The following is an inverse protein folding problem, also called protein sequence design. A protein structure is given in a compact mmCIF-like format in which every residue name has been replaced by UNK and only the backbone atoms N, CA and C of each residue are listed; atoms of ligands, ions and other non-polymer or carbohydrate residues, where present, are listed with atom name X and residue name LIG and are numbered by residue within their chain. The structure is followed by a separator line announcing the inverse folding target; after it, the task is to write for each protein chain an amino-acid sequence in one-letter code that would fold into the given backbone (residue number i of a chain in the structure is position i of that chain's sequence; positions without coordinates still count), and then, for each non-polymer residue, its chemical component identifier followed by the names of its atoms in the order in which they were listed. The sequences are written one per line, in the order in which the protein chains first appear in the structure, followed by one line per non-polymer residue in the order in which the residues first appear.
data_IF_341658638786
#
_entry.id   IF_341658638786
#
_cell.length_a   1.000
_cell.length_b   1.000
_cell.length_c   1.000
_cell.angle_alpha   90.00
_cell.angle_beta   90.00
_cell.angle_gamma   90.00
#
_symmetry.space_group_name_H-M   'P 1'
#
loop_
_entity.id
_entity.type
_entity.pdbx_description
1 polymer ?
#
# COMPACT_ATOMS: atom_id res chain seq x y z
N UNK A 1 30.09 -5.07 -58.23
CA UNK A 1 29.34 -6.13 -57.95
C UNK A 1 29.81 -7.05 -56.99
N UNK A 2 29.10 -7.42 -55.51
CA UNK A 2 28.44 -6.20 -54.58
C UNK A 2 29.34 -6.89 -53.36
N UNK A 3 30.61 -6.06 -52.82
CA UNK A 3 30.58 -5.37 -51.59
C UNK A 3 29.20 -5.83 -50.21
N UNK A 4 29.76 -5.50 -48.99
CA UNK A 4 29.03 -5.75 -48.09
C UNK A 4 28.62 -7.34 -47.46
N UNK A 5 29.92 -7.74 -46.79
CA UNK A 5 31.02 -7.70 -45.87
C UNK A 5 30.49 -6.32 -44.96
N UNK A 6 29.90 -6.18 -43.90
CA UNK A 6 29.57 -5.80 -42.81
C UNK A 6 28.04 -5.11 -42.09
N UNK A 7 27.81 -5.60 -40.54
CA UNK A 7 26.62 -5.12 -39.63
C UNK A 7 25.18 -6.07 -40.07
N UNK A 8 25.71 -6.74 -39.10
CA UNK A 8 25.08 -7.36 -37.76
C UNK A 8 24.91 -8.01 -36.60
N UNK A 9 25.97 -8.09 -36.02
CA UNK A 9 26.32 -8.43 -35.05
C UNK A 9 26.23 -6.60 -34.27
N UNK A 10 25.04 -6.91 -33.84
CA UNK A 10 24.90 -5.87 -32.51
C UNK A 10 23.13 -6.41 -32.29
N UNK A 11 23.04 -6.55 -31.07
CA UNK A 11 21.23 -6.35 -30.75
C UNK A 11 20.87 -7.93 -30.40
N UNK A 12 21.15 -9.12 -29.80
CA UNK A 12 20.07 -8.55 -28.61
C UNK A 12 21.08 -9.30 -26.82
N UNK A 13 21.82 -8.31 -26.68
CA UNK A 13 22.08 -8.15 -24.96
C UNK A 13 21.12 -8.70 -24.32
N UNK A 14 20.86 -10.08 -23.67
CA UNK A 14 20.13 -10.47 -22.22
C UNK A 14 19.24 -9.22 -21.83
N UNK A 15 17.86 -10.06 -22.26
CA UNK A 15 16.92 -9.95 -21.40
C UNK A 15 16.47 -10.88 -20.42
N UNK A 16 17.22 -10.20 -19.18
CA UNK A 16 17.41 -11.06 -18.21
C UNK A 16 15.74 -10.86 -17.37
N UNK A 17 14.90 -12.06 -17.97
CA UNK A 17 13.66 -12.45 -17.07
C UNK A 17 13.71 -13.26 -15.97
N UNK A 18 14.04 -12.54 -14.75
CA UNK A 18 13.73 -13.08 -13.56
C UNK A 18 12.83 -12.92 -12.51
N UNK A 19 13.44 -14.84 -12.88
CA UNK A 19 11.99 -15.95 -12.16
C UNK A 19 11.94 -15.52 -10.72
N UNK A 20 10.18 -15.20 -10.39
CA UNK A 20 9.75 -15.22 -9.22
C UNK A 20 9.69 -16.16 -8.36
N UNK A 21 9.92 -16.75 -7.12
CA UNK A 21 9.56 -17.87 -6.46
C UNK A 21 8.34 -17.58 -5.79
N UNK A 22 6.95 -16.71 -5.82
CA UNK A 22 5.83 -16.52 -5.64
C UNK A 22 5.42 -17.26 -7.04
N UNK A 23 5.74 -17.32 -8.23
CA UNK A 23 4.94 -17.61 -9.23
C UNK A 23 5.18 -19.58 -8.77
N UNK A 24 5.46 -20.14 -8.19
CA UNK A 24 5.57 -21.53 -8.11
C UNK A 24 5.13 -22.06 -6.92
N UNK A 25 5.05 -21.12 -5.81
CA UNK A 25 3.83 -21.50 -4.68
C UNK A 25 3.03 -20.30 -4.33
N UNK A 26 2.00 -21.68 -3.50
CA UNK A 26 0.37 -21.46 -3.57
C UNK A 26 0.27 -20.90 -2.00
N UNK A 27 -0.16 -19.74 -1.96
CA UNK A 27 -0.30 -19.21 -0.48
C UNK A 27 -1.41 -20.08 0.03
N UNK A 28 -0.58 -20.16 1.42
CA UNK A 28 -1.77 -21.18 2.50
C UNK A 28 -1.30 -22.43 2.71
N UNK A 29 -0.46 -22.51 1.50
CA UNK A 29 -0.18 -24.25 2.17
C UNK A 29 1.46 -24.26 2.37
N UNK A 30 1.49 -25.68 2.87
CA UNK A 30 2.78 -25.89 3.49
C UNK A 30 4.11 -26.06 3.10
N UNK A 31 5.01 -25.80 3.14
CA UNK A 31 6.72 -26.18 2.42
C UNK A 31 7.58 -26.88 3.24
N UNK A 32 8.23 -28.08 3.35
CA UNK A 32 9.47 -28.37 4.09
C UNK A 32 10.61 -27.45 3.29
N UNK A 33 11.53 -27.38 3.92
CA UNK A 33 12.61 -27.31 3.08
C UNK A 33 13.70 -28.13 2.12
N UNK A 34 12.97 -29.26 3.17
CA UNK A 34 13.55 -29.88 1.18
C UNK A 34 12.69 -29.87 -0.12
N UNK A 35 11.46 -30.04 0.06
CA UNK A 35 10.99 -29.26 -0.71
C UNK A 35 10.98 -28.18 -1.76
N UNK A 36 11.45 -27.29 -0.71
CA UNK A 36 12.08 -25.83 -1.47
C UNK A 36 13.37 -25.73 -2.24
N UNK A 37 14.06 -27.00 -1.60
CA UNK A 37 15.01 -27.57 -2.33
C UNK A 37 15.06 -28.26 -3.69
N UNK A 38 13.45 -28.85 -3.92
CA UNK A 38 13.51 -29.49 -4.71
C UNK A 38 12.56 -28.61 -5.63
N UNK A 39 11.95 -27.27 -5.19
CA UNK A 39 11.52 -26.70 -6.52
C UNK A 39 12.06 -25.78 -6.97
N UNK A 40 13.38 -25.06 -5.74
CA UNK A 40 14.49 -24.16 -6.04
C UNK A 40 15.55 -24.49 -7.17
N UNK A 41 15.73 -25.90 -7.18
CA UNK A 41 16.80 -26.90 -7.82
C UNK A 41 17.86 -26.68 -6.79
N UNK A 42 18.09 -26.08 -5.77
CA UNK A 42 19.14 -25.99 -5.14
C UNK A 42 19.67 -26.82 -3.91
N UNK A 43 21.06 -26.61 -3.86
CA UNK A 43 21.85 -27.03 -3.10
C UNK A 43 22.13 -26.30 -1.77
N UNK A 44 22.20 -25.33 -1.82
CA UNK A 44 22.41 -23.65 -1.23
C UNK A 44 22.09 -24.09 0.51
N UNK A 45 23.01 -24.42 1.29
CA UNK A 45 22.57 -24.75 2.71
C UNK A 45 22.36 -23.63 3.40
N UNK A 46 22.40 -22.41 3.04
CA UNK A 46 21.47 -20.98 3.65
C UNK A 46 19.87 -21.20 3.62
N UNK A 47 19.34 -21.78 3.04
CA UNK A 47 18.04 -22.10 3.25
C UNK A 47 17.62 -22.58 4.52
N UNK A 48 18.75 -23.24 5.29
CA UNK A 48 18.17 -23.30 6.75
C UNK A 48 18.30 -22.32 7.50
N UNK A 49 18.60 -21.11 7.20
CA UNK A 49 18.72 -19.60 7.73
C UNK A 49 17.29 -19.43 8.00
N UNK A 50 17.24 -17.77 8.71
CA UNK A 50 15.91 -17.51 8.82
C UNK A 50 16.14 -16.60 7.39
N UNK A 51 16.70 -16.14 6.57
CA UNK A 51 16.56 -15.51 5.41
C UNK A 51 17.65 -15.67 4.30
N UNK A 52 16.52 -16.41 3.36
CA UNK A 52 17.66 -17.33 2.44
C UNK A 52 17.05 -16.01 0.59
N UNK A 53 18.40 -16.12 0.25
CA UNK A 53 17.96 -15.83 -1.20
C UNK A 53 18.20 -16.67 -2.23
N UNK A 54 17.66 -17.37 -2.79
CA UNK A 54 17.99 -18.35 -3.92
C UNK A 54 18.85 -17.55 -5.13
N UNK A 55 19.72 -17.97 -5.79
CA UNK A 55 20.10 -17.81 -6.96
C UNK A 55 19.60 -17.82 -8.19
N UNK A 56 19.43 -16.85 -9.06
CA UNK A 56 18.63 -16.76 -10.20
C UNK A 56 17.11 -16.14 -10.30
N UNK A 57 17.01 -15.94 -8.91
CA UNK A 57 15.62 -15.71 -8.20
C UNK A 57 15.57 -14.66 -7.63
N UNK A 58 14.38 -13.16 -8.44
CA UNK A 58 14.03 -11.46 -7.67
C UNK A 58 13.27 -12.25 -6.75
N UNK A 59 13.54 -12.95 -5.61
CA UNK A 59 13.02 -13.06 -4.03
C UNK A 59 13.64 -13.60 -3.17
N UNK A 60 12.76 -13.07 -1.85
CA UNK A 60 13.86 -13.55 -0.49
C UNK A 60 13.29 -14.07 0.37
N UNK A 61 13.64 -15.50 0.49
CA UNK A 61 12.34 -16.49 1.94
C UNK A 61 12.72 -15.76 3.04
N UNK A 62 11.64 -15.40 3.62
CA UNK A 62 11.82 -15.11 5.45
C UNK A 62 11.10 -16.38 5.86
N UNK A 63 11.70 -17.01 7.05
CA UNK A 63 11.34 -18.04 7.65
C UNK A 63 11.32 -17.60 8.78
N UNK A 64 9.83 -17.52 9.42
CA UNK A 64 9.54 -16.92 11.15
C UNK A 64 9.30 -18.12 11.58
N UNK A 65 9.60 -18.65 13.08
CA UNK A 65 9.18 -19.60 13.93
C UNK A 65 8.74 -18.76 14.99
N UNK A 66 7.58 -18.67 15.69
CA UNK A 66 6.66 -17.37 16.48
C UNK A 66 7.53 -17.56 17.77
N UNK A 67 7.29 -19.37 18.49
CA UNK A 67 7.43 -19.67 19.87
C UNK A 67 9.45 -20.68 19.58
N UNK A 68 10.13 -19.93 19.93
CA UNK A 68 11.41 -20.68 20.01
C UNK A 68 11.54 -21.17 21.47
N UNK A 69 11.72 -22.33 21.95
CA UNK A 69 11.35 -23.14 22.88
C UNK A 69 11.84 -22.99 24.02
N UNK A 70 11.16 -22.59 25.07
CA UNK A 70 11.44 -22.41 26.52
C UNK A 70 12.30 -20.70 27.60
N UNK A 71 11.55 -20.01 27.99
CA UNK A 71 11.80 -19.00 28.85
C UNK A 71 12.41 -17.77 28.74
N UNK A 72 11.73 -16.90 29.41
CA UNK A 72 11.70 -15.69 29.54
C UNK A 72 11.07 -14.29 28.49
N UNK A 73 9.88 -13.96 28.52
CA UNK A 73 9.49 -12.54 28.51
C UNK A 73 8.96 -12.15 27.05
N UNK A 74 8.22 -11.91 26.61
CA UNK A 74 7.60 -10.22 25.90
C UNK A 74 7.95 -10.59 24.65
N UNK A 75 6.82 -10.63 23.55
CA UNK A 75 6.73 -10.53 22.38
C UNK A 75 8.21 -10.54 21.34
N UNK A 76 8.42 -10.98 20.73
CA UNK A 76 9.27 -11.31 19.77
C UNK A 76 8.91 -11.05 18.09
N UNK A 77 8.64 -12.31 18.04
CA UNK A 77 8.23 -12.33 16.33
C UNK A 77 6.56 -12.64 16.40
N UNK A 78 5.66 -12.18 15.97
CA UNK A 78 4.12 -12.24 15.37
C UNK A 78 3.78 -11.75 14.10
N UNK A 79 2.74 -12.31 13.67
CA UNK A 79 1.73 -12.24 12.62
C UNK A 79 0.51 -11.77 12.89
N UNK A 80 -0.06 -10.84 13.23
CA UNK A 80 -1.00 -10.28 12.91
C UNK A 80 -1.92 -9.84 12.02
N UNK A 81 -2.72 -10.18 11.41
CA UNK A 81 -3.56 -10.12 10.05
C UNK A 81 -2.42 -9.70 8.78
N UNK A 82 -2.39 -8.70 8.42
CA UNK A 82 -1.37 -8.46 7.13
C UNK A 82 -0.18 -7.75 8.09
N UNK A 83 -0.05 -7.60 9.13
CA UNK A 83 1.43 -6.89 9.68
C UNK A 83 2.14 -8.16 10.37
N UNK A 84 3.28 -8.38 9.77
CA UNK A 84 4.41 -9.01 10.85
C UNK A 84 5.40 -7.64 11.52
N UNK A 85 5.49 -8.65 12.76
CA UNK A 85 6.69 -7.91 13.74
C UNK A 85 7.36 -9.10 13.51
N UNK A 86 8.65 -8.67 13.54
CA UNK A 86 9.76 -9.60 12.70
C UNK A 86 11.38 -8.81 13.42
N UNK A 87 11.81 -10.00 14.67
CA UNK A 87 13.16 -9.14 14.96
C UNK A 87 14.46 -10.34 14.45
N UNK A 88 15.08 -9.45 13.86
CA UNK A 88 16.27 -9.62 13.38
C UNK A 88 17.54 -10.39 14.05
N UNK A 89 17.70 -11.21 14.24
CA UNK A 89 18.33 -12.53 15.40
C UNK A 89 19.81 -12.19 15.21
N UNK A 90 20.51 -11.71 14.13
CA UNK A 90 22.36 -11.44 14.08
C UNK A 90 22.27 -10.31 12.74
N UNK A 91 23.21 -9.12 13.64
CA UNK A 91 23.41 -7.99 12.52
C UNK A 91 24.25 -8.36 11.24
N UNK A 92 23.85 -8.05 10.46
CA UNK A 92 24.37 -7.18 9.44
C UNK A 92 24.27 -7.65 7.98
N UNK A 93 24.36 -8.65 7.77
CA UNK A 93 24.04 -8.99 6.15
C UNK A 93 22.87 -9.26 5.08
N UNK A 94 21.88 -9.60 5.77
CA UNK A 94 20.73 -9.84 5.09
C UNK A 94 19.65 -8.76 4.74
N UNK A 95 19.75 -7.83 6.17
CA UNK A 95 19.08 -6.07 6.51
C UNK A 95 18.48 -6.00 5.25
N UNK A 96 19.85 -5.22 4.56
CA UNK A 96 19.91 -4.84 3.55
C UNK A 96 18.93 -5.48 2.27
N UNK A 97 19.01 -6.95 2.30
CA UNK A 97 17.85 -7.34 1.53
C UNK A 97 16.21 -7.75 1.65
N UNK A 98 15.69 -7.01 3.05
CA UNK A 98 14.35 -6.83 3.67
C UNK A 98 14.09 -5.36 3.28
N UNK A 99 15.27 -4.33 3.99
CA UNK A 99 15.33 -2.80 3.69
C UNK A 99 14.97 -2.48 2.10
N UNK A 100 16.20 -2.33 1.33
CA UNK A 100 16.31 -2.36 0.18
C UNK A 100 15.29 -3.21 -0.71
N UNK A 101 14.70 -4.30 -0.55
CA UNK A 101 14.22 -5.04 -1.25
C UNK A 101 13.66 -4.36 -2.53
N UNK A 102 12.75 -3.33 -2.26
CA UNK A 102 11.66 -2.72 -3.02
C UNK A 102 12.67 -2.00 -4.04
N UNK A 103 13.61 -1.66 -3.73
CA UNK A 103 14.90 -0.82 -4.69
C UNK A 103 15.45 -1.98 -5.99
N UNK A 104 15.30 -3.02 -5.16
CA UNK A 104 16.26 -4.17 -5.90
C UNK A 104 15.11 -4.66 -6.84
N UNK A 105 14.10 -4.67 -6.87
CA UNK A 105 12.78 -5.15 -7.27
C UNK A 105 12.76 -6.98 -7.01
N UNK A 106 13.42 -7.10 -5.32
CA UNK A 106 13.21 -8.36 -4.90
C UNK A 106 11.57 -8.25 -3.76
N UNK A 107 11.10 -9.68 -4.26
CA UNK A 107 9.92 -9.83 -3.34
C UNK A 107 10.16 -10.66 -2.03
N UNK A 108 9.66 -10.24 -0.85
CA UNK A 108 9.71 -10.98 0.21
C UNK A 108 8.35 -11.55 0.39
N UNK A 109 8.94 -13.48 0.47
CA UNK A 109 7.88 -14.42 1.03
C UNK A 109 7.96 -14.51 2.31
N UNK A 110 7.03 -14.55 2.70
CA UNK A 110 7.03 -14.87 4.51
C UNK A 110 6.51 -16.45 4.63
N UNK A 111 7.86 -17.22 5.18
CA UNK A 111 7.16 -18.81 5.92
C UNK A 111 6.90 -18.68 7.03
N UNK A 112 6.03 -19.02 7.54
CA UNK A 112 5.22 -18.54 8.84
C UNK A 112 5.18 -19.93 9.46
N UNK A 113 5.34 -20.44 11.32
CA UNK A 113 4.70 -21.25 11.87
C UNK A 113 4.88 -21.12 13.20
N UNK A 114 4.30 -21.27 14.17
CA UNK A 114 4.06 -20.98 15.66
C UNK A 114 5.08 -21.86 16.24
N UNK A 115 5.37 -23.56 15.63
CA UNK A 115 6.58 -24.00 16.32
C UNK A 115 7.31 -24.76 15.77
N UNK A 116 8.15 -25.35 15.67
CA UNK A 116 8.77 -26.27 14.58
C UNK A 116 8.66 -27.01 14.40
N UNK A 117 7.50 -28.42 15.24
CA UNK A 117 6.90 -29.16 14.37
C UNK A 117 5.49 -28.59 14.67
N UNK A 118 5.05 -27.48 14.46
CA UNK A 118 3.74 -27.42 13.59
C UNK A 118 3.23 -28.16 12.61
N UNK A 119 3.62 -28.33 11.61
CA UNK A 119 3.33 -29.37 10.66
C UNK A 119 4.41 -30.25 9.75
N UNK A 120 4.43 -31.27 9.51
CA UNK A 120 4.98 -33.16 9.35
C UNK A 120 6.19 -32.05 8.25
N UNK A 121 6.99 -32.74 8.50
CA UNK A 121 8.79 -32.59 8.43
C UNK A 121 9.61 -31.19 8.57
N UNK A 122 8.53 -30.79 10.19
CA UNK A 122 9.07 -29.41 10.03
C UNK A 122 8.99 -28.27 8.69
N UNK A 123 7.94 -28.22 8.37
CA UNK A 123 7.65 -27.21 7.52
C UNK A 123 6.78 -26.08 7.85
N UNK A 124 6.42 -24.86 7.04
CA UNK A 124 6.35 -23.68 7.04
C UNK A 124 4.95 -23.65 6.42
N UNK A 125 3.91 -22.59 6.59
CA UNK A 125 2.56 -21.93 6.04
C UNK A 125 3.20 -21.28 4.91
N UNK A 126 3.27 -21.30 3.84
CA UNK A 126 3.69 -20.20 3.24
C UNK A 126 2.56 -18.66 3.14
N UNK A 127 2.45 -17.36 3.30
CA UNK A 127 1.91 -16.57 3.52
C UNK A 127 1.69 -15.74 2.47
N UNK A 128 2.58 -15.93 1.47
CA UNK A 128 2.76 -14.76 0.45
C UNK A 128 3.58 -14.07 0.40
N UNK A 129 3.50 -12.84 -0.19
CA UNK A 129 4.52 -11.42 -0.75
C UNK A 129 4.49 -10.62 0.54
N UNK A 130 5.13 -10.20 0.93
CA UNK A 130 5.28 -9.07 2.37
C UNK A 130 6.14 -7.24 1.66
N UNK A 131 5.67 -6.82 1.97
CA UNK A 131 6.91 -5.68 1.47
C UNK A 131 7.22 -5.02 3.43
N UNK A 132 8.34 -4.24 3.28
CA UNK A 132 8.97 -3.77 4.84
C UNK A 132 8.50 -2.28 4.19
N UNK A 133 7.99 -1.49 5.64
CA UNK A 133 7.74 -0.39 6.46
C UNK A 133 8.48 0.18 7.03
N UNK A 134 9.01 -0.35 8.45
CA UNK A 134 9.35 0.57 9.42
C UNK A 134 10.59 -0.96 10.09
N UNK A 135 11.59 -0.42 10.65
CA UNK A 135 12.44 -0.46 11.86
C UNK A 135 12.63 0.03 13.21
N UNK A 136 12.75 -0.43 14.01
CA UNK A 136 13.36 0.57 14.66
C UNK A 136 14.51 -0.17 15.82
N UNK A 137 15.53 0.18 17.01
CA UNK A 137 16.21 -0.22 17.92
C UNK A 137 17.43 -0.25 17.06
N UNK A 138 18.77 -0.56 18.31
CA UNK A 138 19.94 -0.48 17.73
C UNK A 138 20.71 -1.63 17.69
N UNK A 139 19.79 -2.63 17.96
CA UNK A 139 20.06 -4.42 18.27
C UNK A 139 19.36 -5.01 19.59
N UNK A 140 18.30 -6.04 19.04
CA UNK A 140 17.74 -6.32 17.82
C UNK A 140 17.32 -5.55 17.00
N UNK A 141 17.16 -5.62 15.79
CA UNK A 141 16.70 -4.38 14.93
C UNK A 141 14.89 -5.37 15.07
N UNK A 142 14.09 -4.84 15.72
CA UNK A 142 12.61 -5.47 15.39
C UNK A 142 11.80 -4.49 13.41
N UNK A 143 11.74 -5.10 12.82
CA UNK A 143 11.28 -4.81 11.48
C UNK A 143 9.61 -4.86 11.81
N UNK A 144 8.94 -4.25 10.97
CA UNK A 144 7.26 -4.36 10.55
C UNK A 144 7.43 -4.51 9.53
N UNK A 145 6.76 -5.48 8.75
CA UNK A 145 6.44 -6.21 7.14
C UNK A 145 4.65 -6.10 7.31
N UNK A 146 4.57 -5.80 5.79
CA UNK A 146 3.24 -5.80 5.64
C UNK A 146 2.90 -6.63 4.39
N UNK A 147 1.73 -7.58 4.80
CA UNK A 147 1.08 -8.44 3.37
C UNK A 147 1.56 -7.38 2.26
N UNK A 148 1.94 -8.05 1.42
CA UNK A 148 1.50 -7.77 -0.32
C UNK A 148 0.47 -8.31 -0.27
N UNK A 149 -1.06 -7.48 -0.75
CA UNK A 149 -2.22 -8.47 -0.97
C UNK A 149 -1.93 -8.72 -2.62
N UNK A 150 -2.41 -9.80 -2.94
CA UNK A 150 -1.69 -10.45 -4.02
C UNK A 150 -3.32 -9.62 -5.36
N UNK A 151 -4.42 -9.66 -4.53
CA UNK A 151 -5.09 -9.41 -5.12
C UNK A 151 -5.41 -7.79 -5.91
N UNK A 152 -4.51 -6.56 -4.96
CA UNK A 152 -3.84 -5.59 -5.51
C UNK A 152 -3.08 -5.73 -6.74
N UNK A 153 -2.19 -6.77 -6.67
CA UNK A 153 -1.10 -7.37 -7.80
C UNK A 153 -1.70 -7.91 -8.81
N UNK A 154 -3.11 -8.55 -8.86
CA UNK A 154 -3.49 -9.19 -9.69
C UNK A 154 -4.48 -8.55 -10.50
N UNK A 155 -5.57 -7.36 -9.71
CA UNK A 155 -6.06 -6.26 -10.04
C UNK A 155 -5.15 -5.47 -10.97
N UNK A 156 -3.66 -5.05 -10.42
CA UNK A 156 -2.76 -4.15 -11.65
C UNK A 156 -2.14 -5.02 -12.53
N UNK A 157 -2.20 -6.23 -12.47
CA UNK A 157 -2.05 -7.22 -13.63
C UNK A 157 -2.89 -7.77 -14.74
N UNK A 158 -4.08 -7.33 -14.28
CA UNK A 158 -5.36 -7.70 -15.19
C UNK A 158 -5.59 -6.42 -15.85
N UNK A 159 -5.58 -5.47 -15.32
CA UNK A 159 -5.59 -4.13 -15.88
C UNK A 159 -4.33 -3.76 -17.00
N UNK A 160 -3.15 -4.81 -16.89
CA UNK A 160 -2.07 -4.87 -17.40
C UNK A 160 -2.44 -5.97 -18.64
N UNK A 161 -3.41 -6.97 -18.82
CA UNK A 161 -2.69 -7.96 -19.44
C UNK A 161 -4.41 -8.32 -20.10
N UNK A 162 -5.57 -7.13 -19.87
CA UNK A 162 -6.64 -6.77 -21.13
C UNK A 162 -6.45 -6.62 -22.07
N UNK A 163 -4.93 -6.21 -23.24
CA UNK A 163 -4.88 -5.08 -23.99
C UNK A 163 -6.06 -5.72 -25.05
N UNK A 164 -6.41 -4.82 -25.52
CA UNK A 164 -7.41 -4.34 -26.62
C UNK A 164 -8.17 -2.87 -26.42
N UNK A 165 -7.33 -2.04 -26.76
CA UNK A 165 -6.79 -1.14 -27.77
C UNK A 165 -7.67 -0.28 -28.23
N UNK A 166 -8.23 0.63 -27.80
CA UNK A 166 -8.62 1.63 -29.48
C UNK A 166 -7.31 2.12 -29.88
N UNK A 167 -6.77 2.09 -31.57
CA UNK A 167 -5.74 2.80 -31.87
C UNK A 167 -4.98 4.02 -31.80
N UNK A 168 -5.73 4.95 -31.61
CA UNK A 168 -5.69 6.74 -31.62
C UNK A 168 -5.28 7.12 -30.49
N UNK A 169 -4.58 6.77 -29.27
CA UNK A 169 -4.41 6.95 -27.83
C UNK A 169 -2.86 6.86 -27.45
N UNK A 170 -1.74 6.86 -28.21
CA UNK A 170 -0.18 6.79 -27.99
C UNK A 170 -0.09 8.01 -27.28
N UNK A 171 -0.45 9.31 -27.34
CA UNK A 171 0.07 10.45 -26.12
C UNK A 171 -0.89 10.46 -24.74
N UNK A 172 -1.69 8.96 -24.55
CA UNK A 172 -2.43 8.82 -23.29
C UNK A 172 -1.59 8.59 -22.46
N UNK A 173 -0.85 7.59 -22.67
CA UNK A 173 -0.12 6.21 -21.82
C UNK A 173 1.29 7.43 -20.84
N UNK A 174 1.81 7.93 -21.89
CA UNK A 174 2.49 9.36 -21.49
C UNK A 174 2.02 10.19 -20.89
N UNK A 175 0.89 10.80 -20.85
CA UNK A 175 0.08 11.16 -19.68
C UNK A 175 -0.37 10.66 -18.68
N UNK A 176 -0.48 9.39 -18.65
CA UNK A 176 -1.04 8.41 -17.54
C UNK A 176 0.37 8.20 -16.43
N UNK A 177 1.26 7.87 -16.89
CA UNK A 177 2.81 7.93 -16.39
C UNK A 177 2.83 9.14 -15.72
N UNK A 178 3.08 10.42 -16.38
CA UNK A 178 3.08 11.53 -15.68
C UNK A 178 2.01 11.66 -14.50
N UNK A 179 0.55 11.61 -14.89
CA UNK A 179 -0.32 11.81 -14.05
C UNK A 179 -0.13 11.20 -12.76
N UNK A 180 0.66 10.06 -12.81
CA UNK A 180 0.83 9.06 -11.44
C UNK A 180 2.03 9.35 -10.69
N UNK A 181 3.05 9.97 -11.93
CA UNK A 181 4.26 10.50 -10.62
C UNK A 181 4.06 12.25 -10.23
N UNK A 182 3.00 12.98 -10.68
CA UNK A 182 2.53 13.79 -10.65
C UNK A 182 1.68 13.97 -9.48
N UNK A 183 0.81 12.62 -9.55
CA UNK A 183 -0.19 12.31 -8.13
C UNK A 183 0.79 12.08 -6.94
N UNK A 184 2.07 11.15 -7.20
CA UNK A 184 2.94 11.41 -6.25
C UNK A 184 3.89 11.99 -5.24
N UNK A 185 4.09 13.05 -6.31
CA UNK A 185 5.25 14.07 -6.23
C UNK A 185 3.85 15.31 -5.38
N UNK A 186 2.05 15.34 -5.86
CA UNK A 186 1.40 16.38 -5.34
C UNK A 186 1.12 16.06 -4.14
N UNK A 187 0.47 14.74 -4.39
CA UNK A 187 -0.43 14.36 -2.65
C UNK A 187 0.92 14.97 -1.37
N UNK A 188 2.02 14.49 -0.72
CA UNK A 188 3.11 15.54 0.05
C UNK A 188 2.90 16.80 -0.06
N UNK A 189 2.77 17.79 -1.16
CA UNK A 189 2.67 18.76 -1.36
C UNK A 189 1.43 19.47 -0.97
N UNK A 190 0.60 18.57 -1.42
CA UNK A 190 -1.41 18.83 -1.19
C UNK A 190 -1.94 18.49 0.56
N UNK A 191 -1.18 17.57 0.86
CA UNK A 191 -1.37 17.21 2.40
C UNK A 191 -0.49 18.44 3.03
N UNK A 192 0.58 19.13 2.96
CA UNK A 192 1.08 20.57 3.17
C UNK A 192 0.43 21.53 3.19
N UNK A 193 -0.01 21.74 2.08
CA UNK A 193 -0.89 22.90 1.90
C UNK A 193 -2.65 23.09 2.40
N UNK A 194 -2.76 21.76 3.19
CA UNK A 194 -4.14 21.53 3.53
C UNK A 194 -3.62 21.51 4.95
N UNK A 195 -3.16 21.24 5.60
CA UNK A 195 -2.08 21.29 6.92
C UNK A 195 -1.71 22.79 6.75
N UNK A 196 -1.52 23.45 6.46
CA UNK A 196 -1.18 24.85 6.69
C UNK A 196 -2.21 25.91 6.32
N UNK A 197 -3.00 25.28 5.37
CA UNK A 197 -4.69 26.13 5.46
C UNK A 197 -5.73 26.03 6.51
N UNK A 198 -5.67 24.82 6.82
CA UNK A 198 -6.30 24.50 8.09
C UNK A 198 -6.09 24.56 9.64
N UNK A 199 -5.18 25.06 9.60
CA UNK A 199 -3.99 25.34 10.93
C UNK A 199 -3.83 23.83 11.64
N UNK A 200 -3.38 23.17 10.78
CA UNK A 200 -3.33 21.45 11.22
C UNK A 200 -4.89 20.65 12.03
N UNK A 201 -5.74 21.21 11.75
CA UNK A 201 -6.81 20.89 12.58
C UNK A 201 -7.86 20.24 11.37
N UNK A 202 -8.23 19.23 11.79
CA UNK A 202 -9.48 18.59 10.96
C UNK A 202 -10.92 19.51 10.93
N UNK A 203 -10.99 19.54 9.46
CA UNK A 203 -12.10 20.37 9.37
C UNK A 203 -13.49 20.22 9.88
N UNK A 204 -13.57 18.96 10.47
CA UNK A 204 -15.21 18.89 10.79
C UNK A 204 -15.32 18.96 12.02
N UNK A 205 -14.09 18.49 13.33
CA UNK A 205 -13.63 17.73 14.39
C UNK A 205 -13.20 18.56 15.18
N UNK A 206 -12.42 19.57 14.50
CA UNK A 206 -11.19 20.36 15.54
C UNK A 206 -10.20 19.47 15.81
N UNK A 207 -9.71 18.16 15.90
CA UNK A 207 -8.63 16.91 16.08
C UNK A 207 -7.47 18.20 15.56
N UNK A 208 -6.66 18.18 16.24
CA UNK A 208 -5.20 18.54 16.18
C UNK A 208 -3.93 17.52 16.22
N UNK A 209 -3.99 16.56 16.30
CA UNK A 209 -3.14 15.47 16.24
C UNK A 209 -2.92 14.95 14.92
N UNK A 210 -2.08 16.03 13.92
CA UNK A 210 -1.41 16.11 12.72
C UNK A 210 -1.27 14.31 12.00
N UNK A 211 -0.97 13.61 12.97
CA UNK A 211 -0.95 12.19 12.22
C UNK A 211 -1.74 11.79 12.41
N UNK A 212 -3.09 11.61 12.57
CA UNK A 212 -4.29 10.97 12.26
C UNK A 212 -5.05 12.18 11.46
N UNK A 213 -4.47 12.89 10.85
CA UNK A 213 -5.23 13.73 9.79
C UNK A 213 -4.68 13.49 8.22
N UNK A 214 -5.66 13.40 7.87
CA UNK A 214 -5.71 12.93 6.15
C UNK A 214 -6.21 14.67 5.12
N UNK A 215 -5.18 14.16 4.08
CA UNK A 215 -5.65 15.23 2.84
C UNK A 215 -6.91 14.45 1.94
N UNK A 216 -8.25 14.56 2.38
CA UNK A 216 -9.36 13.92 1.54
C UNK A 216 -9.75 15.35 0.32
N UNK A 217 -9.00 14.28 -0.79
CA UNK A 217 -10.35 15.16 -1.54
C UNK A 217 -11.36 15.58 -2.01
N UNK A 218 -11.98 16.84 -2.29
CA UNK A 218 -13.54 16.89 -2.49
C UNK A 218 -14.19 16.15 -3.39
N UNK A 219 -13.96 16.57 -4.92
CA UNK A 219 -13.70 15.73 -5.99
C UNK A 219 -12.47 14.73 -6.79
N UNK A 220 -13.04 13.83 -6.93
CA UNK A 220 -11.90 12.55 -7.91
C UNK A 220 -10.63 13.54 -8.32
N UNK A 221 -9.35 13.21 -8.28
CA UNK A 221 -8.14 13.44 -8.79
C UNK A 221 -8.50 13.31 -10.12
N UNK A 222 -8.02 14.55 -10.97
CA UNK A 222 -7.92 14.46 -12.25
C UNK A 222 -7.10 15.22 -13.22
N UNK A 223 -5.89 15.29 -11.96
CA UNK A 223 -4.49 16.23 -13.26
C UNK A 223 -4.45 17.20 -11.33
N UNK A 224 -3.10 17.43 -12.02
CA UNK A 224 -2.55 18.39 -10.94
C UNK A 224 -3.35 19.73 -10.20
N UNK A 225 -4.02 20.22 -11.61
CA UNK A 225 -5.53 21.43 -11.28
C UNK A 225 -6.21 20.77 -10.16
N UNK A 226 -6.50 19.67 -10.18
CA UNK A 226 -7.42 19.07 -8.78
C UNK A 226 -6.29 18.90 -7.43
N UNK A 227 -5.42 19.15 -7.28
CA UNK A 227 -4.64 19.23 -6.28
C UNK A 227 -4.77 20.94 -5.60
N UNK A 228 -6.17 21.65 -5.57
CA UNK A 228 -5.98 23.02 -5.17
C UNK A 228 -6.66 22.95 -3.71
N UNK A 229 -6.06 23.74 -2.93
CA UNK A 229 -6.77 23.68 -1.99
C UNK A 229 -8.37 23.65 -1.36
N UNK A 230 -8.71 24.22 -2.55
CA UNK A 230 -10.31 24.43 -2.79
C UNK A 230 -10.80 23.23 -2.86
N UNK A 231 -10.25 22.18 -3.27
CA UNK A 231 -10.86 20.98 -3.94
C UNK A 231 -10.42 19.95 -2.43
N UNK A 232 -10.17 20.27 -1.28
CA UNK A 232 -9.49 19.37 -0.07
C UNK A 232 -9.99 20.07 0.94
N UNK A 233 -10.08 19.02 2.00
CA UNK A 233 -10.68 18.81 3.03
C UNK A 233 -9.28 18.02 4.25
N UNK A 234 -9.31 18.74 4.78
CA UNK A 234 -8.06 18.30 6.54
C UNK A 234 -9.21 17.74 7.54
N UNK A 235 -9.27 16.26 7.02
CA UNK A 235 -10.15 15.06 7.81
C UNK A 235 -9.33 14.15 9.03
N UNK A 236 -9.98 14.22 9.68
CA UNK A 236 -9.53 12.38 10.63
C UNK A 236 -9.67 11.70 9.93
N UNK A 237 -9.12 10.65 10.08
CA UNK A 237 -8.71 9.43 9.05
C UNK A 237 -10.23 8.35 9.12
N UNK A 238 -10.77 8.67 10.09
CA UNK A 238 -12.33 7.92 10.07
C UNK A 238 -13.15 8.92 9.55
N UNK A 239 -13.80 9.66 9.70
CA UNK A 239 -14.39 11.33 9.20
C UNK A 239 -13.73 10.86 7.22
N UNK A 240 -12.55 10.86 7.29
CA UNK A 240 -11.94 10.76 5.83
C UNK A 240 -13.07 9.31 5.19
N UNK A 241 -12.46 8.09 5.84
CA UNK A 241 -13.03 7.22 5.26
C UNK A 241 -14.79 6.90 5.54
N UNK A 242 -15.70 7.46 6.32
CA UNK A 242 -16.61 7.76 6.26
C UNK A 242 -17.27 8.91 5.15
N UNK A 243 -16.42 10.05 4.65
CA UNK A 243 -16.41 11.06 3.44
C UNK A 243 -16.38 10.22 2.12
N UNK A 244 -15.63 9.31 1.79
CA UNK A 244 -15.46 8.23 1.00
C UNK A 244 -16.50 7.65 0.45
N UNK A 245 -16.72 6.84 1.97
CA UNK A 245 -17.94 5.84 1.65
C UNK A 245 -19.12 6.51 1.19
N UNK A 246 -19.37 7.56 1.26
CA UNK A 246 -20.17 8.87 1.36
C UNK A 246 -21.67 8.74 2.13
N UNK A 247 -20.82 8.20 3.43
CA UNK A 247 -21.95 8.26 4.83
C UNK A 247 -21.73 9.31 5.52
N UNK A 248 -21.18 10.67 5.14
CA UNK A 248 -20.68 11.92 5.57
C UNK A 248 -20.55 12.66 4.23
N UNK A 249 -21.15 13.56 4.25
CA UNK A 249 -21.51 14.95 3.16
C UNK A 249 -21.09 16.58 4.01
N UNK A 250 -20.82 17.12 3.19
CA UNK A 250 -20.59 18.51 3.01
C UNK A 250 -22.37 19.21 2.54
N UNK A 251 -22.87 19.86 3.21
CA UNK A 251 -24.11 20.48 1.59
C UNK A 251 -23.16 22.05 1.82
N UNK A 252 -23.50 22.22 0.13
CA UNK A 252 -22.73 23.04 -0.28
C UNK A 252 -23.24 24.49 -0.26
N UNK A 253 -24.04 24.45 0.16
CA UNK A 253 -24.96 25.93 0.73
C UNK A 253 -24.60 26.26 2.05
N UNK A 254 -24.29 25.26 2.86
CA UNK A 254 -24.09 26.03 4.22
C UNK A 254 -22.80 25.80 4.79
N UNK A 255 -22.38 25.22 4.24
CA UNK A 255 -20.89 24.29 4.67
C UNK A 255 -20.99 23.44 6.19
N UNK A 256 -22.48 22.76 6.34
CA UNK A 256 -22.65 21.60 7.44
C UNK A 256 -22.53 20.30 6.74
N UNK A 257 -21.99 19.74 7.60
CA UNK A 257 -21.85 18.32 7.66
C UNK A 257 -23.17 17.84 7.62
N UNK A 258 -23.03 16.81 7.14
CA UNK A 258 -24.86 15.98 6.69
C UNK A 258 -24.37 14.54 6.62
N UNK A 259 -24.68 14.04 8.11
CA UNK A 259 -24.17 12.88 8.45
C UNK A 259 -25.45 11.61 7.58
N UNK A 260 -25.15 10.68 6.83
CA UNK A 260 -26.48 9.20 6.83
C UNK A 260 -26.81 9.14 8.04
N UNK A 261 -28.40 8.49 7.81
CA UNK A 261 -29.02 8.50 8.99
C UNK A 261 -28.75 7.16 9.66
N UNK A 262 -27.46 5.99 9.27
CA UNK A 262 -27.30 5.12 10.42
C UNK A 262 -26.23 5.43 11.24
N UNK A 263 -25.21 6.81 11.42
CA UNK A 263 -24.36 7.38 11.78
C UNK A 263 -24.95 8.48 12.94
N UNK A 264 -26.42 9.21 12.87
CA UNK A 264 -27.11 9.84 13.72
C UNK A 264 -27.09 9.49 15.14
N UNK A 265 -27.86 8.50 15.02
CA UNK A 265 -28.15 7.60 16.69
C UNK A 265 -26.70 7.40 17.34
N UNK A 266 -25.33 7.45 16.44
CA UNK A 266 -23.95 6.95 17.22
C UNK A 266 -23.01 8.43 17.53
N UNK A 267 -22.00 7.77 18.09
CA UNK A 267 -20.59 8.86 18.42
C UNK A 267 -20.20 9.74 17.57
N UNK A 268 -20.72 9.78 15.95
CA UNK A 268 -20.90 10.72 15.13
C UNK A 268 -22.04 11.59 14.90
N UNK A 269 -23.07 11.32 15.61
CA UNK A 269 -23.99 11.97 15.53
C UNK A 269 -24.43 13.66 16.02
N UNK A 270 -23.22 13.95 16.74
CA UNK A 270 -22.69 15.36 17.61
C UNK A 270 -21.99 15.96 16.05
N UNK A 271 -22.08 15.31 15.23
CA UNK A 271 -21.14 16.17 14.20
C UNK A 271 -21.97 16.26 13.00
N UNK A 272 -23.24 16.12 12.82
CA UNK A 272 -24.59 16.40 12.32
C UNK A 272 -24.64 17.95 12.31
N UNK A 273 -24.96 18.60 11.14
CA UNK A 273 -24.78 20.04 11.29
C UNK A 273 -24.30 20.41 11.55
N UNK A 274 -23.23 19.97 12.23
CA UNK A 274 -21.97 20.96 12.44
C UNK A 274 -21.55 22.26 11.17
N UNK A 275 -21.17 23.79 11.33
CA UNK A 275 -20.30 23.91 10.49
C UNK A 275 -19.17 23.20 10.41
N UNK A 276 -18.32 23.59 9.16
CA UNK A 276 -17.08 23.32 8.87
C UNK A 276 -16.25 24.47 9.07
N UNK A 277 -15.25 23.54 10.14
CA UNK A 277 -14.23 24.71 10.09
C UNK A 277 -13.53 25.15 8.37
N UNK A 278 -13.40 26.59 7.73
CA UNK A 278 -13.18 27.15 6.90
C UNK A 278 -11.59 27.70 6.97
N UNK A 279 -10.71 27.45 6.16
CA UNK A 279 -9.69 28.36 5.75
C UNK A 279 -9.47 29.64 5.89
N UNK A 280 -8.75 30.31 6.88
CA UNK A 280 -8.89 31.59 6.87
C UNK A 280 -8.51 32.49 5.94
N UNK A 281 -8.26 32.21 5.04
CA UNK A 281 -8.05 32.57 3.86
C UNK A 281 -9.76 32.27 2.47
N UNK A 282 -10.61 33.27 2.59
CA UNK A 282 -11.45 32.88 1.67
C UNK A 282 -11.46 31.98 0.09
N UNK A 283 -10.03 32.41 -0.34
CA UNK A 283 -9.38 32.08 -1.40
C UNK A 283 -9.75 30.34 -1.76
N UNK A 284 -9.27 29.72 -0.37
CA UNK A 284 -8.51 28.43 -0.09
C UNK A 284 -9.91 27.59 0.60
N UNK A 285 -11.13 28.27 0.68
CA UNK A 285 -12.54 27.59 1.04
C UNK A 285 -12.59 26.61 -0.09
N UNK A 286 -13.16 25.28 1.05
CA UNK A 286 -13.67 24.28 -0.10
C UNK A 286 -14.86 25.02 -1.66
N UNK A 287 -14.50 24.08 -2.59
CA UNK A 287 -15.41 24.79 -3.74
C UNK A 287 -16.95 24.88 -3.50
N UNK A 288 -18.12 25.26 -3.58
CA UNK A 288 -19.04 24.94 -3.84
C UNK A 288 -19.40 24.06 -4.19
N UNK A 289 -18.61 24.25 -5.90
CA UNK A 289 -19.26 23.72 -6.93
C UNK A 289 -18.76 22.03 -6.96
N UNK A 290 -17.30 22.08 -6.63
CA UNK A 290 -16.87 20.52 -5.65
C UNK A 290 -18.01 19.98 -4.90
N UNK A 291 -18.27 20.74 -3.74
CA UNK A 291 -18.94 20.23 -2.65
C UNK A 291 -20.36 19.85 -3.35
N UNK A 292 -21.04 20.52 -4.22
CA UNK A 292 -22.08 20.42 -4.58
C UNK A 292 -22.66 19.00 -5.24
N UNK A 293 -21.33 18.84 -6.25
CA UNK A 293 -20.91 17.14 -7.32
C UNK A 293 -20.97 16.10 -6.04
N UNK A 294 -19.99 16.46 -5.09
CA UNK A 294 -19.74 15.43 -4.08
C UNK A 294 -21.49 15.02 -3.26
N UNK A 295 -21.86 16.16 -2.99
CA UNK A 295 -23.09 15.80 -2.35
C UNK A 295 -24.03 15.40 -3.44
N UNK A 296 -24.15 15.41 -4.44
CA UNK A 296 -25.61 15.14 -5.25
C UNK A 296 -25.09 13.32 -5.37
N UNK A 297 -23.98 13.38 -5.28
CA UNK A 297 -23.55 11.74 -5.34
C UNK A 297 -23.74 11.01 -4.17
N UNK A 298 -23.76 11.48 -3.16
CA UNK A 298 -24.35 11.39 -1.57
C UNK A 298 -25.46 11.23 -1.48
N UNK A 299 -26.79 12.02 -1.76
CA UNK A 299 -27.91 11.97 -1.86
C UNK A 299 -28.61 10.96 -3.21
N UNK A 300 -27.43 10.62 -4.05
CA UNK A 300 -27.97 9.45 -4.99
C UNK A 300 -27.86 8.21 -4.36
N UNK A 301 -26.61 7.49 -3.43
CA UNK A 301 -26.73 6.65 -3.04
C UNK A 301 -27.70 6.69 -1.92
N UNK A 302 -28.36 7.16 -0.86
CA UNK A 302 -28.35 7.61 0.67
C UNK A 302 -30.05 7.14 -0.28
N UNK A 303 -30.81 7.14 -1.07
CA UNK A 303 -32.13 6.80 -1.68
C UNK A 303 -31.96 5.42 -2.50
N UNK A 304 -31.08 4.65 -2.84
CA UNK A 304 -30.74 2.99 -2.83
C UNK A 304 -30.72 2.67 -2.14
N UNK A 305 -30.97 2.26 -0.90
CA UNK A 305 -31.28 2.03 0.31
C UNK A 305 -32.38 1.77 0.79
N UNK A 306 -33.83 2.07 -0.03
CA UNK A 306 -35.06 1.65 0.96
C UNK A 306 -35.65 0.50 -0.06
#
# INVERSE_FOLDING_TARGET
MTMLKDSLDADIAGIDVSTRVSDLLQAGRVYTRDALRGILDTQDSTINNGVFRPAGFTSVLLFVTEKKTEDRTQYVDKLEGDLLSWQGQTAGRTDSLIIEHAQRGLEVLLFYRKKKYEYEGAGFRYEGAFRYVAHHGERPASFSLQRNDPQLAVAEREVQASGDFDPSGIEDARSRINRAIVRRQGQPAFRRALLSAYDGRCAISGCEVQPVLEAAHIVAYRGPETNHVANGLLLRGDLHTLFDMGLLSIDPTTYRVVLDESLRAGDYGVLNGRVLRLPAAEAEWPSKEALAVRHAEYRARSRGVE
#
